data_IF_834150912585
#
_entry.id   IF_834150912585
#
_cell.length_a   1.000
_cell.length_b   1.000
_cell.length_c   1.000
_cell.angle_alpha   90.00
_cell.angle_beta   90.00
_cell.angle_gamma   90.00
#
_symmetry.space_group_name_H-M   'P 1'
#
loop_
_entity.id
_entity.type
_entity.pdbx_description
1 polymer ?
#
# COMPACT_ATOMS: atom_id res chain seq x y z
N UNK A 1 -21.17 -22.56 10.10
CA UNK A 1 -20.05 -21.30 10.81
C UNK A 1 -18.60 -21.67 11.33
N UNK A 2 -17.70 -21.60 9.88
CA UNK A 2 -16.54 -22.10 10.58
C UNK A 2 -16.09 -21.14 11.29
N UNK A 3 -15.98 -21.41 12.63
CA UNK A 3 -15.77 -20.62 13.77
C UNK A 3 -14.00 -20.22 13.76
N UNK A 4 -13.39 -19.20 12.85
CA UNK A 4 -12.15 -18.77 13.17
C UNK A 4 -12.01 -18.50 14.36
N UNK A 5 -10.64 -19.97 14.50
CA UNK A 5 -10.36 -19.91 15.97
C UNK A 5 -9.94 -18.35 16.51
N UNK A 6 -10.10 -18.50 18.12
CA UNK A 6 -9.70 -16.82 18.12
C UNK A 6 -8.67 -16.04 18.36
N UNK A 7 -7.61 -17.73 18.70
CA UNK A 7 -6.00 -16.92 17.84
C UNK A 7 -6.11 -16.42 16.63
N UNK A 8 -6.39 -16.74 16.36
CA UNK A 8 -5.77 -16.20 14.72
C UNK A 8 -6.76 -14.74 14.72
N UNK A 9 -8.06 -14.62 14.70
CA UNK A 9 -8.54 -13.48 14.14
C UNK A 9 -8.53 -11.86 15.11
N UNK A 10 -7.81 -12.45 16.63
CA UNK A 10 -7.51 -11.13 17.50
C UNK A 10 -6.09 -10.36 16.30
N UNK A 11 -4.59 -11.80 15.94
CA UNK A 11 -3.54 -10.54 15.78
C UNK A 11 -3.92 -10.22 14.14
N UNK A 12 -4.89 -10.69 13.55
CA UNK A 12 -5.90 -10.36 12.38
C UNK A 12 -6.26 -9.10 12.52
N UNK A 13 -6.91 -9.00 13.37
CA UNK A 13 -8.13 -7.68 13.95
C UNK A 13 -7.18 -6.42 13.87
N UNK A 14 -5.84 -6.76 14.80
CA UNK A 14 -4.92 -5.76 14.97
C UNK A 14 -3.97 -5.28 13.46
N UNK A 15 -3.38 -6.25 13.34
CA UNK A 15 -3.10 -5.92 11.48
C UNK A 15 -3.69 -5.18 11.06
N UNK A 16 -5.40 -5.32 10.57
CA UNK A 16 -5.87 -4.95 9.62
C UNK A 16 -6.32 -3.41 10.14
N UNK A 17 -6.50 -2.79 11.60
CA UNK A 17 -6.22 -1.69 12.22
C UNK A 17 -5.09 -0.92 11.45
N UNK A 18 -4.01 -1.35 11.76
CA UNK A 18 -2.71 -0.67 11.99
C UNK A 18 -2.82 -0.41 10.20
N UNK A 19 -2.89 -1.26 9.44
CA UNK A 19 -3.12 -0.82 8.03
C UNK A 19 -3.85 -0.17 7.85
N UNK A 20 -4.83 0.52 8.24
CA UNK A 20 -6.03 1.11 8.04
C UNK A 20 -5.55 2.34 8.27
N UNK A 21 -4.31 2.59 9.71
CA UNK A 21 -4.25 3.55 9.96
C UNK A 21 -2.57 3.98 9.47
N UNK A 22 -2.23 3.35 8.71
CA UNK A 22 -0.99 3.64 7.76
C UNK A 22 -2.14 4.24 6.64
N UNK A 23 -2.29 3.25 5.72
CA UNK A 23 -3.25 3.82 4.61
C UNK A 23 -3.61 5.54 4.89
N UNK A 24 -4.36 5.37 5.91
CA UNK A 24 -4.90 6.57 5.85
C UNK A 24 -3.77 8.32 6.56
N UNK A 25 -2.68 7.70 7.06
CA UNK A 25 -1.62 8.36 7.27
C UNK A 25 -0.62 8.99 5.81
N UNK A 26 -0.68 7.43 4.87
CA UNK A 26 -0.37 7.52 3.54
C UNK A 26 -1.24 8.85 3.00
N UNK A 27 -2.72 8.45 3.33
CA UNK A 27 -3.49 9.92 2.74
C UNK A 27 -3.40 10.83 2.78
N UNK A 28 -2.98 11.07 4.23
CA UNK A 28 -3.27 12.63 5.26
C UNK A 28 -1.67 13.54 4.49
N UNK A 29 -0.44 12.56 4.59
CA UNK A 29 0.41 12.65 3.83
C UNK A 29 0.33 13.27 2.50
N UNK A 30 -0.57 13.25 1.40
CA UNK A 30 -1.08 13.76 0.50
C UNK A 30 -1.52 15.54 1.07
N UNK A 31 -1.83 15.22 1.69
CA UNK A 31 -3.09 16.51 1.91
C UNK A 31 -1.69 17.59 2.71
N UNK A 32 -1.02 17.57 3.24
CA UNK A 32 0.07 17.99 4.45
C UNK A 32 0.70 18.80 3.57
N UNK A 33 1.65 18.48 2.47
CA UNK A 33 2.83 18.84 2.46
C UNK A 33 2.25 19.76 1.25
N UNK A 34 3.07 20.85 0.99
CA UNK A 34 3.02 22.02 -0.69
C UNK A 34 3.83 21.41 -1.56
N UNK A 35 4.91 20.14 -1.30
CA UNK A 35 5.42 20.24 -2.61
C UNK A 35 5.87 18.73 -3.52
N UNK A 36 5.18 18.54 -4.55
CA UNK A 36 4.96 17.66 -5.33
C UNK A 36 6.10 16.19 -4.98
N UNK A 37 7.04 16.47 -4.86
CA UNK A 37 8.19 15.19 -4.26
C UNK A 37 7.97 15.08 -3.07
N UNK A 38 7.91 15.89 -2.23
CA UNK A 38 7.68 15.18 -0.83
C UNK A 38 6.18 14.95 -0.65
N UNK A 39 5.24 15.15 -1.48
CA UNK A 39 4.10 14.65 -0.83
C UNK A 39 4.39 12.82 -1.69
N UNK A 40 4.86 12.56 -2.95
CA UNK A 40 5.33 11.09 -3.13
C UNK A 40 6.14 9.85 -2.41
N UNK A 41 6.45 11.31 -1.61
CA UNK A 41 7.37 9.84 -0.34
C UNK A 41 6.34 9.23 0.45
N UNK A 42 5.15 10.19 1.18
CA UNK A 42 4.80 9.62 1.95
C UNK A 42 3.41 8.69 2.09
N UNK A 43 2.79 8.94 0.97
CA UNK A 43 2.19 7.96 0.23
C UNK A 43 2.27 6.19 -0.58
N UNK A 44 3.98 6.34 -0.64
CA UNK A 44 4.66 5.37 -1.16
C UNK A 44 5.19 4.48 0.33
N UNK A 45 5.45 4.95 1.18
CA UNK A 45 5.76 4.65 2.14
C UNK A 45 4.13 3.70 3.25
N UNK A 46 3.68 4.31 3.36
CA UNK A 46 2.53 4.38 3.62
C UNK A 46 1.54 2.94 2.80
N UNK A 47 1.59 2.92 1.99
CA UNK A 47 0.70 1.98 0.60
C UNK A 47 1.79 0.84 0.86
N UNK A 48 3.27 0.85 0.75
CA UNK A 48 3.77 -0.27 1.03
C UNK A 48 3.55 -0.98 2.38
N UNK A 49 4.06 0.03 3.54
CA UNK A 49 3.93 -1.12 4.50
C UNK A 49 2.15 -1.03 5.40
N UNK A 50 1.39 -0.69 4.33
CA UNK A 50 -0.42 -1.01 4.78
C UNK A 50 -0.14 -2.17 3.91
N UNK A 51 -0.12 -2.27 2.76
CA UNK A 51 -0.45 -3.62 1.71
C UNK A 51 0.62 -4.77 2.48
N UNK A 52 2.04 -4.82 3.27
CA UNK A 52 1.86 -5.62 4.39
C UNK A 52 2.24 -5.81 5.25
N UNK A 53 1.15 -5.34 5.85
CA UNK A 53 0.43 -5.83 7.50
C UNK A 53 -0.66 -6.39 6.71
N UNK A 54 -1.98 -5.96 5.50
CA UNK A 54 -3.02 -6.78 5.53
C UNK A 54 -2.29 -7.90 4.43
N UNK A 55 -1.02 -8.28 4.19
CA UNK A 55 -0.68 -9.54 3.42
C UNK A 55 -0.32 -10.47 4.76
N UNK A 56 0.30 -10.28 5.90
CA UNK A 56 0.46 -10.43 7.03
C UNK A 56 -1.03 -11.09 7.57
N UNK A 57 -2.17 -10.12 7.70
CA UNK A 57 -2.90 -10.68 8.08
C UNK A 57 -3.95 -11.56 7.11
N UNK A 58 -3.97 -10.95 6.34
CA UNK A 58 -4.32 -12.30 5.20
C UNK A 58 -3.83 -13.76 5.33
N UNK A 59 -2.68 -14.12 5.64
CA UNK A 59 -2.04 -15.48 5.58
C UNK A 59 -2.16 -15.54 6.57
N UNK A 60 -2.11 -14.80 7.92
CA UNK A 60 -2.04 -15.69 9.43
C UNK A 60 -4.02 -16.09 9.29
N UNK A 61 -4.76 -15.03 8.80
CA UNK A 61 -6.28 -16.08 8.59
C UNK A 61 -6.42 -17.22 7.55
N UNK A 62 -5.71 -17.22 6.07
CA UNK A 62 -5.77 -18.24 5.55
C UNK A 62 -4.69 -19.67 6.27
N UNK A 63 -4.23 -19.05 7.24
CA UNK A 63 -3.74 -20.25 7.50
C UNK A 63 -4.31 -21.03 8.68
N UNK A 64 -5.60 -20.55 9.14
CA UNK A 64 -6.38 -20.77 10.15
C UNK A 64 -6.97 -21.50 9.66
N UNK A 65 -7.44 -21.46 8.03
CA UNK A 65 -8.75 -21.39 7.86
C UNK A 65 -8.60 -22.83 6.87
N UNK A 66 -7.10 -23.23 6.38
CA UNK A 66 -7.14 -24.98 5.97
C UNK A 66 -7.38 -25.36 4.93
N UNK A 67 -8.24 -24.49 4.19
CA UNK A 67 -9.07 -25.21 2.37
C UNK A 67 -9.06 -24.09 1.51
N UNK A 68 -8.22 -24.06 0.31
CA UNK A 68 -8.42 -23.56 -0.76
C UNK A 68 -8.36 -22.21 -1.37
N UNK A 69 -8.20 -21.65 -2.42
CA UNK A 69 -7.00 -21.38 -2.78
C UNK A 69 -6.77 -19.71 -3.18
N UNK A 70 -5.56 -19.56 -1.84
CA UNK A 70 -5.05 -17.82 -1.40
C UNK A 70 -4.49 -17.12 -2.74
N UNK A 71 -4.73 -18.22 -3.89
CA UNK A 71 -4.11 -17.53 -5.03
C UNK A 71 -4.98 -15.81 -5.95
N UNK A 72 -6.58 -15.98 -5.44
CA UNK A 72 -7.36 -14.80 -5.39
C UNK A 72 -6.67 -13.86 -4.99
N UNK A 73 -6.43 -14.32 -2.90
CA UNK A 73 -5.83 -13.11 -2.49
C UNK A 73 -4.65 -12.10 -2.97
N UNK A 74 -3.73 -12.92 -2.80
CA UNK A 74 -2.54 -13.16 -3.27
C UNK A 74 -2.35 -12.64 -4.98
N UNK A 75 -3.18 -12.58 -5.83
CA UNK A 75 -3.14 -11.77 -7.10
C UNK A 75 -4.03 -10.18 -7.19
N UNK A 76 -4.84 -10.08 -6.38
CA UNK A 76 -5.28 -8.59 -6.01
C UNK A 76 -4.13 -7.97 -5.19
N UNK A 77 -3.35 -8.52 -4.17
CA UNK A 77 -2.43 -8.48 -3.20
C UNK A 77 -1.30 -7.49 -4.69
N UNK A 78 -0.82 -8.21 -5.02
CA UNK A 78 0.42 -8.68 -6.49
C UNK A 78 -0.10 -7.32 -7.12
N UNK A 79 -1.11 -7.32 -7.49
CA UNK A 79 -1.57 -6.12 -8.75
C UNK A 79 -1.82 -5.20 -7.78
N UNK A 80 -1.96 -4.87 -6.72
CA UNK A 80 -2.03 -3.63 -6.18
C UNK A 80 -0.71 -3.09 -5.58
N UNK A 81 0.36 -4.09 -5.22
CA UNK A 81 1.90 -3.49 -5.25
C UNK A 81 2.39 -2.88 -6.45
N UNK A 82 2.50 -3.99 -7.29
CA UNK A 82 2.46 -3.69 -8.54
C UNK A 82 2.15 -2.54 -9.28
N UNK A 83 1.05 -1.83 -9.43
CA UNK A 83 -0.26 -0.93 -9.82
C UNK A 83 0.58 0.18 -8.92
N UNK A 84 0.69 0.57 -7.57
CA UNK A 84 0.91 1.57 -6.74
C UNK A 84 2.40 1.93 -7.49
N UNK A 85 3.31 1.67 -7.56
CA UNK A 85 5.14 2.13 -7.99
C UNK A 85 4.71 2.66 -9.10
N UNK A 86 4.00 2.06 -10.14
CA UNK A 86 3.80 2.21 -11.70
C UNK A 86 3.27 3.19 -11.42
N UNK A 87 2.00 3.39 -11.30
CA UNK A 87 1.68 4.50 -11.38
C UNK A 87 2.30 5.82 -10.60
N UNK A 88 2.85 5.75 -9.29
CA UNK A 88 4.06 6.94 -8.84
C UNK A 88 5.08 6.94 -9.44
N UNK A 89 6.05 6.03 -10.46
CA UNK A 89 6.78 6.25 -11.31
C UNK A 89 6.53 7.30 -12.56
N UNK A 90 5.08 6.69 -13.21
CA UNK A 90 4.35 7.94 -14.28
C UNK A 90 4.30 9.23 -13.86
N UNK A 91 3.47 9.10 -12.58
CA UNK A 91 2.73 10.59 -12.09
C UNK A 91 3.83 11.54 -11.71
N UNK A 92 5.34 10.85 -11.37
CA UNK A 92 6.51 11.78 -11.02
C UNK A 92 7.25 11.87 -12.79
N UNK A 93 7.50 11.75 -13.32
CA UNK A 93 7.64 11.50 -14.71
C UNK A 93 6.79 12.89 -15.31
N UNK A 94 5.74 12.52 -15.28
CA UNK A 94 4.54 13.47 -15.75
C UNK A 94 5.01 15.17 -14.80
N UNK A 95 5.28 14.61 -13.84
CA UNK A 95 5.41 16.19 -13.07
C UNK A 95 6.87 17.22 -13.25
N UNK A 96 7.70 15.97 -13.43
CA UNK A 96 9.16 16.73 -14.20
C UNK A 96 8.91 17.11 -15.49
N UNK A 97 7.99 16.30 -16.55
CA UNK A 97 8.67 17.21 -17.57
C UNK A 97 7.04 18.53 -17.40
N UNK A 98 6.61 18.36 -16.80
CA UNK A 98 5.25 19.64 -16.50
C UNK A 98 5.85 20.80 -15.42
N UNK A 99 7.32 20.58 -14.90
CA UNK A 99 7.71 21.65 -13.72
C UNK A 99 8.40 22.48 -15.11
N UNK A 100 8.14 24.22 -14.82
CA UNK A 100 8.40 24.83 -15.33
C UNK A 100 9.73 25.28 -15.16
N UNK A 101 10.60 25.02 -14.02
CA UNK A 101 11.97 25.29 -13.47
C UNK A 101 13.19 24.13 -13.49
N UNK A 102 12.66 23.19 -14.36
CA UNK A 102 13.72 22.42 -15.09
C UNK A 102 15.07 23.50 -15.82
N UNK A 103 15.98 23.57 -15.78
CA UNK A 103 16.62 24.27 -16.59
C UNK A 103 16.69 23.17 -17.24
N UNK A 104 16.66 23.25 -18.94
CA UNK A 104 16.96 22.14 -19.77
C UNK A 104 18.38 21.86 -19.56
N UNK A 105 18.89 21.03 -19.03
CA UNK A 105 20.48 20.36 -19.61
C UNK A 105 20.89 20.14 -20.68
N UNK A 106 21.07 21.40 -21.62
CA UNK A 106 21.98 21.34 -22.71
C UNK A 106 23.09 20.20 -22.60
N UNK A 107 22.85 19.14 -23.66
CA UNK A 107 23.80 18.01 -23.84
C UNK A 107 24.26 18.44 -25.25
#
# INVERSE_FOLDING_TARGET
MNSLPLWASIPATLLLIVSGVLTLSGSLGLLRFKRFYSRMHAPTLGNTLGITFVLCASALVSSALQQRPVIHELLITFFLIVTSPITAIVLMQAGVRRDPRQPVSEE
#
